data_IF_957959274371
#
_entry.id   IF_957959274371
#
_cell.length_a   1.000
_cell.length_b   1.000
_cell.length_c   1.000
_cell.angle_alpha   90.00
_cell.angle_beta   90.00
_cell.angle_gamma   90.00
#
_symmetry.space_group_name_H-M   'P 1'
#
loop_
_entity.id
_entity.type
_entity.pdbx_description
1 polymer ?
#
# COMPACT_ATOMS: atom_id res chain seq x y z
N UNK A 1 -70.91 9.04 -9.27
CA UNK A 1 -71.32 7.58 -8.52
C UNK A 1 -69.80 6.90 -8.75
N UNK A 2 -69.04 7.20 -7.27
CA UNK A 2 -67.75 6.55 -6.93
C UNK A 2 -68.06 5.87 -5.45
N UNK A 3 -67.85 4.51 -5.01
CA UNK A 3 -68.08 4.16 -3.85
C UNK A 3 -67.42 4.38 -2.50
N UNK A 4 -67.95 4.63 -1.35
CA UNK A 4 -67.17 4.73 -0.85
C UNK A 4 -66.78 3.07 0.47
N UNK A 5 -65.85 3.74 1.60
CA UNK A 5 -65.62 2.72 2.28
C UNK A 5 -64.23 1.96 2.05
N UNK A 6 -63.09 1.82 2.86
CA UNK A 6 -63.32 1.15 4.19
C UNK A 6 -62.16 2.38 4.72
N UNK A 7 -62.24 2.62 6.20
CA UNK A 7 -61.40 2.61 7.35
C UNK A 7 -60.33 1.66 7.76
N UNK A 8 -59.09 1.70 7.96
CA UNK A 8 -58.12 1.03 8.84
C UNK A 8 -58.00 1.84 9.92
N UNK A 9 -57.86 1.68 10.79
CA UNK A 9 -57.73 1.69 12.20
C UNK A 9 -55.88 2.10 12.54
N UNK A 10 -55.77 3.51 12.82
CA UNK A 10 -54.62 3.74 13.57
C UNK A 10 -54.30 3.51 14.82
N UNK A 11 -53.45 1.87 14.85
CA UNK A 11 -53.26 1.71 16.08
C UNK A 11 -51.83 2.49 16.76
N UNK A 12 -51.57 2.07 17.95
CA UNK A 12 -50.93 3.36 19.04
C UNK A 12 -49.95 2.57 19.03
N UNK A 13 -48.76 2.77 18.16
CA UNK A 13 -47.33 2.34 17.93
C UNK A 13 -47.15 3.24 19.00
N UNK A 14 -46.30 2.63 20.05
CA UNK A 14 -45.20 2.76 21.04
C UNK A 14 -44.05 3.23 20.99
N UNK A 15 -44.02 4.79 20.78
CA UNK A 15 -42.29 4.83 20.36
C UNK A 15 -41.37 4.37 21.19
N UNK A 16 -40.70 3.24 21.32
CA UNK A 16 -39.39 3.01 21.95
C UNK A 16 -38.57 4.14 21.34
N UNK A 17 -38.31 4.68 22.35
CA UNK A 17 -36.85 6.09 21.63
C UNK A 17 -35.63 5.64 21.88
N UNK A 18 -35.69 4.34 21.10
CA UNK A 18 -33.98 4.41 20.68
C UNK A 18 -33.29 5.49 20.43
N UNK A 19 -32.21 5.52 21.39
CA UNK A 19 -31.15 6.16 21.36
C UNK A 19 -29.96 6.46 20.45
N UNK A 20 -30.02 6.17 19.15
CA UNK A 20 -28.89 5.70 18.36
C UNK A 20 -27.37 6.92 18.47
N UNK A 21 -27.94 8.08 18.72
CA UNK A 21 -27.49 8.91 18.79
C UNK A 21 -25.99 8.93 19.79
N UNK A 22 -26.30 8.19 20.60
CA UNK A 22 -25.59 8.11 21.62
C UNK A 22 -24.05 7.10 21.45
N UNK A 23 -24.45 5.75 21.07
CA UNK A 23 -23.47 4.69 20.50
C UNK A 23 -22.79 5.28 19.66
N UNK A 24 -23.32 5.80 18.72
CA UNK A 24 -22.37 6.47 17.43
C UNK A 24 -21.25 7.26 17.78
N UNK A 25 -21.71 8.08 18.79
CA UNK A 25 -20.87 9.30 19.56
C UNK A 25 -19.26 8.92 20.00
N UNK A 26 -19.75 7.71 20.76
CA UNK A 26 -18.69 6.59 21.55
C UNK A 26 -18.08 5.79 20.35
N UNK A 27 -18.30 5.52 19.44
CA UNK A 27 -17.89 4.45 18.41
C UNK A 27 -16.46 5.68 17.81
N UNK A 28 -17.04 6.83 17.22
CA UNK A 28 -16.00 7.53 16.44
C UNK A 28 -15.34 8.21 17.64
N UNK A 29 -15.41 8.16 19.02
CA UNK A 29 -14.20 8.81 19.87
C UNK A 29 -13.75 7.86 19.96
N UNK A 30 -13.39 6.62 20.46
CA UNK A 30 -12.92 5.55 20.66
C UNK A 30 -12.07 5.34 19.63
N UNK A 31 -12.69 4.75 18.32
CA UNK A 31 -12.03 4.97 16.89
C UNK A 31 -10.43 6.38 17.00
N UNK A 32 -10.95 7.17 17.24
CA UNK A 32 -9.94 8.36 16.88
C UNK A 32 -9.01 8.23 18.17
N UNK A 33 -9.11 8.26 19.30
CA UNK A 33 -8.03 8.22 20.80
C UNK A 33 -7.11 6.81 20.01
N UNK A 34 -7.68 5.97 19.35
CA UNK A 34 -6.99 4.35 19.17
C UNK A 34 -6.13 4.85 17.88
N UNK A 35 -6.87 5.73 16.76
CA UNK A 35 -5.92 6.15 15.94
C UNK A 35 -4.63 7.14 16.52
N UNK A 36 -5.19 8.22 16.88
CA UNK A 36 -3.90 8.56 17.88
C UNK A 36 -2.95 7.74 18.81
N UNK A 37 -3.64 7.03 19.55
CA UNK A 37 -2.58 6.54 19.81
C UNK A 37 -1.43 5.17 19.07
N UNK A 38 -1.85 5.12 17.85
CA UNK A 38 -1.03 3.81 17.12
C UNK A 38 -0.24 4.75 16.56
N UNK A 39 -0.12 6.16 15.97
CA UNK A 39 0.74 7.26 15.37
C UNK A 39 1.77 7.47 16.63
N UNK A 40 1.50 7.66 17.87
CA UNK A 40 1.60 8.21 19.17
C UNK A 40 2.88 6.80 19.17
N UNK A 41 2.62 5.62 19.43
CA UNK A 41 3.11 4.24 19.69
C UNK A 41 3.97 4.31 18.71
N UNK A 42 4.26 4.36 17.45
CA UNK A 42 4.45 4.32 16.34
C UNK A 42 6.08 5.60 16.53
N UNK A 43 5.44 6.71 16.73
CA UNK A 43 6.20 8.20 17.07
C UNK A 43 7.17 7.80 18.40
N UNK A 44 7.39 7.22 19.27
CA UNK A 44 7.87 7.12 20.18
C UNK A 44 8.29 5.71 19.95
N UNK A 45 8.01 4.99 19.39
CA UNK A 45 9.09 3.16 19.21
C UNK A 45 9.70 3.75 17.96
N UNK A 46 9.99 4.48 17.08
CA UNK A 46 10.97 5.21 16.23
C UNK A 46 12.23 5.96 16.84
N UNK A 47 11.41 7.19 18.01
CA UNK A 47 12.43 8.23 18.35
C UNK A 47 12.96 7.51 19.48
N UNK A 48 12.78 6.58 20.18
CA UNK A 48 13.43 5.77 21.79
C UNK A 48 14.07 4.56 20.49
N UNK A 49 14.67 4.44 19.44
CA UNK A 49 15.04 3.52 18.42
C UNK A 49 16.53 3.75 18.42
N UNK A 50 17.23 2.71 19.71
CA UNK A 50 18.92 2.78 19.33
C UNK A 50 19.32 1.15 18.83
N UNK A 51 20.34 1.57 18.19
CA UNK A 51 21.30 0.31 17.53
C UNK A 51 21.06 -0.61 18.38
N UNK A 52 21.20 -2.03 18.24
CA UNK A 52 20.22 -2.33 17.15
C UNK A 52 18.94 -2.86 16.64
N UNK A 53 17.65 -1.49 16.47
CA UNK A 53 16.87 -1.65 15.71
C UNK A 53 16.32 -2.43 15.06
N UNK A 54 16.83 -1.67 14.05
CA UNK A 54 17.24 -2.60 12.08
C UNK A 54 18.10 -2.00 11.93
N UNK A 55 18.57 -2.51 10.80
CA UNK A 55 19.42 -2.41 9.79
C UNK A 55 18.90 -1.26 9.02
N UNK A 56 17.79 -1.18 8.01
CA UNK A 56 17.00 -0.22 7.07
C UNK A 56 16.89 0.89 8.02
N UNK A 57 16.52 0.90 9.43
CA UNK A 57 16.32 2.27 10.21
C UNK A 57 17.56 2.98 10.37
N UNK A 58 18.34 1.95 10.53
CA UNK A 58 20.27 2.76 10.32
C UNK A 58 20.63 3.24 9.25
N UNK A 59 20.61 2.85 8.31
CA UNK A 59 20.53 2.99 6.64
C UNK A 59 19.72 4.60 6.42
N UNK A 60 18.28 4.81 6.87
CA UNK A 60 17.76 5.71 6.56
C UNK A 60 18.13 6.95 7.48
N UNK A 61 18.41 6.70 9.07
CA UNK A 61 19.21 7.65 9.82
C UNK A 61 20.16 8.63 9.48
N UNK A 62 21.40 7.72 8.76
CA UNK A 62 22.23 7.90 8.40
C UNK A 62 22.12 8.93 6.54
N UNK A 63 21.03 8.34 6.02
CA UNK A 63 20.23 9.40 4.81
C UNK A 63 20.17 10.60 5.44
N UNK A 64 18.79 10.40 6.08
CA UNK A 64 18.14 11.64 6.40
C UNK A 64 19.16 12.92 6.98
N UNK A 65 20.30 12.11 7.87
CA UNK A 65 21.79 13.11 8.04
C UNK A 65 22.30 13.81 7.38
N UNK A 66 22.77 12.99 6.31
CA UNK A 66 23.14 13.39 5.42
C UNK A 66 22.42 14.18 3.94
N UNK A 67 21.44 14.11 4.28
CA UNK A 67 20.50 14.94 3.95
C UNK A 67 20.83 16.46 4.60
N UNK A 68 20.50 16.30 5.60
CA UNK A 68 20.40 17.09 6.61
C UNK A 68 21.46 18.71 6.63
N UNK A 69 22.82 17.78 5.94
CA UNK A 69 23.60 18.74 6.06
C UNK A 69 23.95 19.25 4.33
N UNK A 70 23.51 18.54 3.29
CA UNK A 70 24.00 19.40 1.69
C UNK A 70 22.72 20.30 1.95
N UNK A 71 23.14 21.64 0.58
CA UNK A 71 22.63 22.34 0.24
C UNK A 71 21.48 22.13 -0.86
N UNK A 72 20.21 22.75 -1.49
CA UNK A 72 19.75 22.37 -2.63
C UNK A 72 20.80 22.17 -3.40
N UNK A 73 21.89 22.78 -4.66
CA UNK A 73 22.75 22.95 -5.25
C UNK A 73 22.90 21.06 -5.18
N UNK A 74 23.40 21.09 -3.92
CA UNK A 74 24.31 20.34 -3.76
C UNK A 74 23.55 18.70 -3.87
N UNK A 75 22.39 18.65 -3.36
CA UNK A 75 21.66 17.95 -3.87
C UNK A 75 21.07 17.40 -5.05
N UNK A 76 20.65 18.38 -5.73
CA UNK A 76 20.68 18.56 -7.36
C UNK A 76 22.05 17.48 -8.12
N UNK A 77 23.02 18.34 -7.63
CA UNK A 77 24.56 18.12 -8.23
C UNK A 77 25.31 16.89 -7.91
N UNK A 78 25.00 16.23 -6.31
CA UNK A 78 25.31 14.74 -5.50
C UNK A 78 24.32 13.50 -6.19
N UNK A 79 24.24 13.34 -6.96
CA UNK A 79 23.43 12.04 -7.15
C UNK A 79 23.65 10.67 -6.22
N UNK A 80 22.66 11.73 -5.57
CA UNK A 80 23.37 10.75 -3.91
C UNK A 80 22.25 9.48 -3.87
N UNK A 81 23.59 8.64 -4.57
CA UNK A 81 23.42 6.96 -4.44
C UNK A 81 22.72 6.97 -3.15
N UNK A 82 21.49 6.72 -3.09
CA UNK A 82 20.94 5.83 -1.91
C UNK A 82 21.72 4.57 -1.73
N UNK A 83 21.62 3.59 -1.24
CA UNK A 83 22.65 2.12 -0.83
C UNK A 83 21.51 1.53 -1.69
N UNK A 84 20.55 1.29 -2.60
CA UNK A 84 19.56 0.74 -3.50
C UNK A 84 19.62 1.49 -4.53
N UNK A 85 19.91 2.55 -5.18
CA UNK A 85 19.61 3.21 -6.43
C UNK A 85 20.58 4.05 -6.32
N UNK A 86 21.72 3.41 -7.69
CA UNK A 86 22.76 3.85 -8.18
C UNK A 86 22.01 4.18 -9.93
N UNK A 87 21.37 5.43 -9.79
CA UNK A 87 21.40 5.62 -11.07
C UNK A 87 22.32 6.68 -12.05
N UNK A 88 23.10 5.38 -12.67
CA UNK A 88 23.36 6.24 -13.93
C UNK A 88 22.95 6.87 -14.88
N UNK A 89 22.83 8.46 -14.62
CA UNK A 89 22.09 8.89 -15.76
C UNK A 89 20.83 8.94 -15.70
N UNK A 90 19.82 8.84 -14.55
CA UNK A 90 18.48 8.75 -14.66
C UNK A 90 18.18 9.93 -13.34
N UNK A 91 18.12 11.03 -13.48
CA UNK A 91 17.89 11.92 -12.55
C UNK A 91 16.59 11.41 -11.88
N UNK A 92 16.13 12.35 -10.02
CA UNK A 92 15.98 11.77 -9.00
C UNK A 92 14.92 10.98 -8.77
N UNK A 93 14.31 9.76 -9.15
CA UNK A 93 13.11 9.27 -8.87
C UNK A 93 12.67 9.02 -7.40
N UNK A 94 13.18 10.15 -6.27
CA UNK A 94 12.40 10.19 -5.02
C UNK A 94 13.01 12.04 -4.65
N UNK A 95 12.88 12.86 -5.47
CA UNK A 95 12.79 14.36 -4.92
C UNK A 95 11.98 14.69 -4.03
N UNK A 96 10.70 14.20 -4.03
CA UNK A 96 9.42 14.68 -2.75
C UNK A 96 9.81 13.63 -1.69
N UNK A 97 10.52 12.38 -1.22
CA UNK A 97 11.31 12.31 -0.40
C UNK A 97 12.03 13.47 0.22
N UNK A 98 13.28 13.68 -0.36
CA UNK A 98 14.40 14.66 0.12
C UNK A 98 13.59 16.13 0.50
N UNK A 99 13.10 16.66 -0.60
CA UNK A 99 12.52 17.64 -0.09
C UNK A 99 11.23 17.05 1.19
N UNK A 100 11.13 16.43 1.50
CA UNK A 100 10.36 16.07 3.03
C UNK A 100 10.79 16.20 3.92
N UNK A 101 12.55 15.24 3.73
CA UNK A 101 13.18 14.94 5.04
C UNK A 101 13.69 16.77 5.31
N UNK A 102 14.00 17.22 3.65
CA UNK A 102 14.53 18.70 3.95
C UNK A 102 13.66 20.03 4.92
N UNK A 103 12.36 20.36 4.62
CA UNK A 103 11.50 20.51 4.90
C UNK A 103 11.56 20.57 6.95
N UNK A 104 12.02 18.95 7.02
CA UNK A 104 11.97 18.27 8.35
C UNK A 104 13.26 18.75 9.45
N UNK A 105 14.26 18.82 8.30
CA UNK A 105 15.27 19.42 9.00
C UNK A 105 15.76 20.92 9.22
N UNK A 106 14.42 21.90 8.59
CA UNK A 106 15.10 23.62 8.66
C UNK A 106 15.16 23.63 9.75
N UNK A 107 13.70 23.08 10.98
CA UNK A 107 13.47 23.36 12.52
C UNK A 107 15.17 23.17 13.16
N UNK A 108 15.58 22.35 12.73
CA UNK A 108 16.96 21.31 13.43
C UNK A 108 16.56 19.98 14.09
N UNK A 109 15.57 19.48 14.04
CA UNK A 109 15.43 18.42 14.41
C UNK A 109 16.13 16.93 14.10
N UNK A 110 16.62 16.25 14.95
CA UNK A 110 17.55 15.52 14.74
C UNK A 110 16.98 14.22 13.94
N UNK A 111 17.67 13.61 13.09
CA UNK A 111 17.54 12.47 12.06
C UNK A 111 16.29 11.42 12.40
N UNK A 112 16.86 10.76 13.75
CA UNK A 112 15.73 9.77 14.35
C UNK A 112 14.48 10.57 14.47
N UNK A 113 14.17 11.84 15.19
CA UNK A 113 12.94 12.34 14.99
C UNK A 113 12.42 12.63 13.51
N UNK A 114 13.43 13.27 12.65
CA UNK A 114 12.72 13.50 11.37
C UNK A 114 11.70 12.02 10.79
N UNK A 115 12.40 11.13 11.13
CA UNK A 115 12.26 9.16 10.55
C UNK A 115 10.75 8.92 11.36
N UNK A 116 10.79 9.27 12.68
CA UNK A 116 9.80 8.75 13.46
C UNK A 116 8.20 9.71 12.75
N UNK A 117 9.18 10.97 12.84
CA UNK A 117 7.62 11.84 12.20
C UNK A 117 7.10 11.28 10.62
N UNK A 118 7.79 11.51 10.26
CA UNK A 118 7.12 10.68 9.06
C UNK A 118 6.84 9.31 9.13
N UNK A 119 7.31 8.38 9.82
CA UNK A 119 6.50 7.29 9.79
C UNK A 119 5.43 7.40 10.40
N UNK A 120 4.72 8.08 11.60
CA UNK A 120 3.55 8.22 11.99
C UNK A 120 2.73 9.13 10.96
N UNK A 121 3.43 10.36 10.47
CA UNK A 121 2.46 10.79 8.91
C UNK A 121 1.87 9.84 8.22
N UNK A 122 3.03 8.47 7.82
CA UNK A 122 2.58 7.51 6.68
C UNK A 122 1.37 6.49 7.41
N UNK A 123 1.69 6.31 8.80
CA UNK A 123 0.72 5.65 9.34
C UNK A 123 -0.80 6.35 9.19
N UNK A 124 -0.70 7.63 9.96
CA UNK A 124 -2.32 8.51 10.38
C UNK A 124 -2.75 8.71 8.37
N UNK A 125 -2.12 8.97 7.77
CA UNK A 125 -2.28 9.21 6.28
C UNK A 125 -3.57 7.86 6.12
N UNK A 126 -2.78 6.89 6.11
CA UNK A 126 -3.33 5.12 5.79
C UNK A 126 -4.67 4.95 6.56
N UNK A 127 -4.57 5.51 7.92
CA UNK A 127 -5.95 5.25 8.99
C UNK A 127 -6.89 6.08 8.23
N UNK A 128 -6.51 7.26 8.20
CA UNK A 128 -7.85 8.25 7.63
C UNK A 128 -8.25 7.10 6.68
N UNK A 129 -7.64 7.11 5.66
CA UNK A 129 -8.23 6.95 3.76
C UNK A 129 -8.78 5.76 4.68
N UNK A 130 -8.79 4.72 5.16
CA UNK A 130 -9.33 3.09 5.62
C UNK A 130 -10.29 3.48 6.38
N UNK A 131 -10.20 4.30 7.31
CA UNK A 131 -11.80 5.24 8.33
C UNK A 131 -12.51 5.75 7.09
N UNK A 132 -12.33 6.49 6.35
CA UNK A 132 -13.10 7.23 5.57
C UNK A 132 -13.66 6.33 4.41
N UNK A 133 -12.89 4.92 3.94
CA UNK A 133 -13.67 4.09 3.74
C UNK A 133 -14.40 2.73 4.27
N UNK A 134 -14.56 3.00 5.26
CA UNK A 134 -15.36 2.21 6.87
C UNK A 134 -14.47 1.04 6.65
N UNK A 135 -13.39 0.89 6.42
CA UNK A 135 -12.83 -0.85 6.65
C UNK A 135 -13.44 -0.81 7.65
N UNK A 136 -13.33 -2.61 8.51
CA UNK A 136 -13.54 -2.87 9.31
C UNK A 136 -12.23 -2.63 10.51
N UNK A 137 -12.53 -2.25 12.39
CA UNK A 137 -11.30 -1.67 12.99
C UNK A 137 -10.12 -2.42 13.22
N UNK A 138 -10.73 -4.19 13.42
CA UNK A 138 -9.65 -4.89 13.61
C UNK A 138 -8.94 -5.22 12.16
N UNK A 139 -9.28 -4.66 10.92
CA UNK A 139 -8.03 -5.01 9.85
C UNK A 139 -8.05 -3.99 9.29
N UNK A 140 -8.20 -2.58 9.65
CA UNK A 140 -7.35 -1.61 9.72
C UNK A 140 -5.82 -1.79 10.80
N UNK A 141 -6.13 -1.98 12.18
CA UNK A 141 -4.87 -2.19 12.67
C UNK A 141 -4.36 -3.77 12.05
N UNK A 142 -5.29 -4.86 11.74
CA UNK A 142 -3.79 -6.03 11.58
C UNK A 142 -2.97 -5.17 10.19
N UNK A 143 -3.54 -4.81 9.11
CA UNK A 143 -2.97 -3.86 7.95
C UNK A 143 -2.11 -3.04 8.16
N UNK A 144 -2.17 -2.19 9.39
CA UNK A 144 -1.24 -1.18 9.67
C UNK A 144 -0.11 -1.93 10.55
N UNK A 145 -0.19 -2.98 11.13
CA UNK A 145 0.60 -3.72 12.06
C UNK A 145 1.79 -4.37 10.89
N UNK A 146 1.06 -4.44 10.01
CA UNK A 146 1.83 -5.56 8.70
C UNK A 146 2.67 -4.32 7.70
N UNK A 147 1.78 -3.21 7.68
CA UNK A 147 2.91 -2.05 7.04
C UNK A 147 3.73 -1.49 7.48
N UNK A 148 3.75 -0.79 8.41
CA UNK A 148 4.49 -0.94 9.86
C UNK A 148 6.68 -1.58 9.70
N UNK A 149 5.60 -2.85 9.74
CA UNK A 149 6.60 -3.86 9.97
C UNK A 149 7.90 -4.02 7.98
N UNK A 150 6.76 -3.94 7.15
CA UNK A 150 7.18 -4.28 6.13
C UNK A 150 7.65 -2.58 5.30
N UNK A 151 7.12 -1.21 5.64
CA UNK A 151 7.31 0.04 4.68
C UNK A 151 8.18 0.62 5.69
N UNK A 152 7.50 0.77 6.77
CA UNK A 152 8.47 2.01 7.34
C UNK A 152 9.47 1.20 8.37
N UNK A 153 9.79 0.06 9.28
CA UNK A 153 11.30 -0.18 9.38
C UNK A 153 11.85 -0.67 8.36
N UNK A 154 11.51 -0.48 7.21
CA UNK A 154 12.65 -1.05 6.00
C UNK A 154 12.42 -0.45 4.60
N UNK A 155 11.32 0.28 4.41
CA UNK A 155 11.15 0.91 2.76
C UNK A 155 10.79 2.39 3.11
N UNK A 156 11.10 3.17 4.10
CA UNK A 156 9.91 4.16 4.54
C UNK A 156 9.90 5.03 3.58
N UNK A 157 10.54 5.22 2.35
CA UNK A 157 10.16 5.99 1.10
C UNK A 157 8.60 5.20 0.38
N UNK A 158 8.97 4.27 0.38
CA UNK A 158 7.54 3.44 -0.18
C UNK A 158 6.21 3.65 0.67
N UNK A 159 6.56 3.89 1.94
CA UNK A 159 5.44 3.52 3.18
C UNK A 159 4.94 5.13 2.81
N UNK A 160 5.55 5.88 2.32
CA UNK A 160 5.04 7.42 2.10
C UNK A 160 4.32 7.35 0.90
N UNK A 161 4.75 6.98 0.05
CA UNK A 161 4.45 6.82 -1.43
C UNK A 161 3.34 5.86 -0.88
N UNK A 162 2.95 5.33 -0.94
CA UNK A 162 1.78 4.22 -0.74
C UNK A 162 0.90 4.99 -0.01
N UNK A 163 0.25 5.88 0.74
CA UNK A 163 0.00 6.63 1.68
C UNK A 163 -0.45 7.57 0.73
N UNK A 164 0.54 8.90 0.03
CA UNK A 164 -0.03 9.09 -0.60
C UNK A 164 -1.07 8.76 -1.79
N UNK A 165 -0.36 7.60 -2.65
CA UNK A 165 -1.18 6.76 -3.10
C UNK A 165 -2.82 6.59 -3.06
N UNK A 166 -2.97 6.14 -1.90
CA UNK A 166 -3.88 5.96 -1.11
C UNK A 166 -5.19 7.14 -0.87
N UNK A 167 -4.20 8.06 -0.35
CA UNK A 167 -5.16 9.11 -0.49
C UNK A 167 -5.62 10.00 -1.81
N UNK A 168 -5.02 9.51 -2.74
CA UNK A 168 -5.51 10.28 -4.13
C UNK A 168 -6.41 9.62 -4.49
N UNK A 169 -6.21 8.19 -4.52
CA UNK A 169 -7.44 7.07 -4.79
C UNK A 169 -9.11 7.46 -3.85
N UNK A 170 -8.42 7.57 -2.62
CA UNK A 170 -9.45 8.14 -2.03
C UNK A 170 -10.82 9.20 -2.32
N UNK A 171 -9.30 10.39 -2.59
CA UNK A 171 -10.24 11.48 -3.47
C UNK A 171 -10.76 11.56 -4.37
N UNK A 172 -10.16 10.66 -5.72
CA UNK A 172 -10.95 10.17 -6.74
C UNK A 172 -12.10 9.61 -6.77
N UNK A 173 -12.05 8.75 -5.33
CA UNK A 173 -13.05 7.79 -5.19
C UNK A 173 -14.77 8.76 -4.49
N UNK A 174 -14.20 9.98 -3.85
CA UNK A 174 -15.16 11.06 -3.70
C UNK A 174 -15.31 12.00 -4.79
N UNK A 175 -14.83 11.57 -5.93
CA UNK A 175 -14.83 13.05 -6.85
C UNK A 175 -14.00 13.99 -6.75
N UNK A 176 -13.31 14.27 -6.47
CA UNK A 176 -12.52 15.27 -6.25
C UNK A 176 -11.14 14.65 -7.34
N UNK A 177 -11.49 14.60 -8.51
CA UNK A 177 -10.37 13.97 -9.73
C UNK A 177 -9.60 14.85 -9.72
N UNK A 178 -8.80 15.96 -9.75
CA UNK A 178 -7.99 16.96 -10.05
C UNK A 178 -6.88 16.78 -8.85
N UNK A 179 -7.28 16.75 -7.77
CA UNK A 179 -6.86 16.38 -6.09
C UNK A 179 -5.90 15.05 -6.33
N UNK A 180 -6.76 14.42 -6.54
CA UNK A 180 -6.54 12.62 -6.35
C UNK A 180 -5.69 12.24 -7.59
N UNK A 181 -5.59 13.02 -8.61
CA UNK A 181 -4.79 12.80 -9.80
C UNK A 181 -3.14 13.03 -9.15
N UNK A 182 -3.51 14.69 -8.77
CA UNK A 182 -2.02 15.71 -8.20
C UNK A 182 -1.58 14.52 -7.23
N UNK A 183 -2.04 13.74 -6.34
CA UNK A 183 -1.80 13.24 -5.29
C UNK A 183 -0.93 12.19 -5.45
N UNK A 184 -1.61 11.28 -6.75
CA UNK A 184 -1.24 9.99 -7.64
C UNK A 184 0.15 10.31 -7.69
N UNK A 185 0.21 11.89 -8.47
CA UNK A 185 1.70 12.30 -9.30
C UNK A 185 2.83 12.19 -8.51
N UNK A 186 2.04 12.90 -7.62
CA UNK A 186 2.87 13.13 -6.26
C UNK A 186 3.67 11.89 -5.34
N UNK A 187 3.02 10.59 -5.10
CA UNK A 187 3.28 9.33 -4.95
C UNK A 187 4.66 8.85 -5.47
N UNK A 188 4.88 9.43 -7.38
CA UNK A 188 5.49 8.87 -8.06
C UNK A 188 6.88 9.76 -7.45
N UNK A 189 7.20 10.73 -7.00
CA UNK A 189 7.91 11.50 -6.68
C UNK A 189 8.60 11.13 -5.14
N UNK A 190 7.91 10.10 -4.59
CA UNK A 190 8.53 9.49 -3.20
C UNK A 190 8.92 7.53 -3.64
N UNK A 191 8.53 7.02 -4.06
CA UNK A 191 9.42 5.47 -4.90
C UNK A 191 8.70 5.44 -6.32
N UNK A 192 10.04 5.00 -7.22
CA UNK A 192 9.38 4.47 -8.68
C UNK A 192 8.38 3.28 -8.48
N UNK A 193 8.55 2.49 -7.31
CA UNK A 193 7.49 1.08 -7.56
C UNK A 193 6.47 1.43 -7.46
N UNK A 194 6.06 2.78 -7.26
CA UNK A 194 3.94 3.39 -7.40
C UNK A 194 4.21 2.74 -8.72
N UNK A 195 4.85 3.20 -9.88
CA UNK A 195 4.57 2.82 -11.03
C UNK A 195 3.80 2.14 -11.41
N UNK A 196 4.13 0.68 -10.82
CA UNK A 196 3.42 -0.68 -11.43
C UNK A 196 2.40 -0.72 -11.01
N UNK A 197 1.28 0.03 -10.27
CA UNK A 197 0.43 0.33 -9.95
C UNK A 197 -0.80 1.80 -10.83
N UNK A 198 0.02 2.50 -10.29
CA UNK A 198 -0.32 4.12 -10.80
C UNK A 198 -0.40 4.21 -12.60
N UNK A 199 0.64 3.49 -13.14
CA UNK A 199 0.80 3.75 -14.31
C UNK A 199 -1.03 3.19 -15.01
N UNK A 200 -0.73 1.99 -14.83
CA UNK A 200 -1.83 0.59 -15.41
C UNK A 200 -2.89 1.36 -14.20
N UNK A 201 -3.26 2.25 -13.50
CA UNK A 201 -4.57 2.89 -12.91
C UNK A 201 -4.94 3.90 -13.68
N UNK A 202 -3.83 4.49 -13.90
CA UNK A 202 -4.93 6.34 -14.94
C UNK A 202 -4.99 5.37 -16.74
N UNK A 203 -4.57 4.79 -17.20
CA UNK A 203 -4.76 4.05 -18.40
C UNK A 203 -6.11 3.50 -17.89
N UNK A 204 -6.24 2.53 -17.25
CA UNK A 204 -7.61 1.69 -17.12
C UNK A 204 -8.94 2.70 -16.78
N UNK A 205 -8.15 3.82 -15.91
CA UNK A 205 -9.73 4.71 -15.28
C UNK A 205 -9.98 5.36 -16.12
N UNK A 206 -8.77 6.12 -17.16
CA UNK A 206 -8.91 7.14 -18.41
C UNK A 206 -9.99 6.15 -19.60
N UNK A 207 -9.72 4.68 -20.06
CA UNK A 207 -10.27 3.90 -21.25
C UNK A 207 -11.67 3.31 -19.80
N UNK A 208 -12.07 3.31 -19.02
CA UNK A 208 -12.45 2.26 -18.06
C UNK A 208 -14.07 1.89 -18.92
N UNK A 209 -14.74 3.52 -19.29
CA UNK A 209 -16.07 3.10 -20.31
C UNK A 209 -15.78 2.16 -21.26
N UNK A 210 -14.56 1.96 -22.25
CA UNK A 210 -14.62 1.34 -23.41
C UNK A 210 -14.00 -0.07 -22.95
N UNK A 211 -13.14 -0.41 -22.12
CA UNK A 211 -12.66 -1.89 -21.48
C UNK A 211 -13.69 -2.23 -20.61
N UNK A 212 -14.35 -1.98 -20.13
CA UNK A 212 -16.11 -2.20 -18.91
C UNK A 212 -16.97 -3.10 -19.69
N UNK A 213 -16.87 -2.43 -20.99
CA UNK A 213 -17.93 -2.89 -21.90
C UNK A 213 -18.01 -4.34 -21.99
N UNK A 214 -16.81 -5.05 -22.36
CA UNK A 214 -17.00 -6.54 -22.33
C UNK A 214 -15.25 -7.27 -21.57
N UNK A 215 -15.85 -8.40 -20.98
CA UNK A 215 -14.91 -9.00 -19.85
C UNK A 215 -14.00 -9.23 -21.13
N UNK A 216 -13.93 -9.83 -22.26
CA UNK A 216 -12.97 -10.01 -23.18
C UNK A 216 -12.31 -8.97 -23.75
N UNK A 217 -12.57 -7.70 -23.54
CA UNK A 217 -11.77 -6.58 -23.61
C UNK A 217 -10.60 -6.20 -22.72
N UNK A 218 -11.33 -6.44 -21.17
CA UNK A 218 -10.72 -6.10 -20.15
C UNK A 218 -9.02 -7.27 -20.38
N UNK A 219 -10.06 -8.95 -20.72
CA UNK A 219 -8.34 -10.35 -20.17
C UNK A 219 -7.32 -9.60 -21.93
N UNK A 220 -8.07 -9.08 -22.73
CA UNK A 220 -7.15 -8.82 -23.70
C UNK A 220 -5.68 -7.51 -23.17
N UNK A 221 -6.66 -6.45 -23.00
CA UNK A 221 -5.61 -5.55 -22.04
C UNK A 221 -4.96 -5.88 -20.98
N UNK A 222 -5.53 -6.58 -19.84
CA UNK A 222 -4.52 -7.24 -18.93
C UNK A 222 -3.47 -7.61 -19.53
N UNK A 223 -3.79 -8.74 -20.63
CA UNK A 223 -2.74 -9.45 -21.53
C UNK A 223 -2.00 -8.62 -22.20
N UNK A 224 -1.89 -7.78 -22.81
CA UNK A 224 -1.10 -6.96 -23.20
C UNK A 224 -0.10 -6.17 -22.50
N UNK A 225 -0.62 -5.48 -21.29
CA UNK A 225 -0.36 -4.99 -20.24
C UNK A 225 0.70 -5.91 -19.56
N UNK A 226 0.38 -6.89 -19.28
CA UNK A 226 1.23 -8.20 -18.19
C UNK A 226 2.29 -8.09 -19.62
N UNK A 227 1.96 -8.74 -20.54
CA UNK A 227 3.17 -9.05 -21.84
C UNK A 227 4.02 -7.47 -21.69
N UNK A 228 3.77 -5.87 -21.65
CA UNK A 228 4.41 -5.39 -21.78
C UNK A 228 5.43 -4.69 -21.04
N UNK A 229 4.35 -5.48 -19.69
CA UNK A 229 5.34 -5.14 -18.77
C UNK A 229 6.69 -6.12 -18.06
N UNK A 230 6.19 -7.33 -19.18
CA UNK A 230 7.27 -8.21 -18.90
C UNK A 230 8.34 -7.95 -19.62
N UNK A 231 7.93 -7.60 -21.34
CA UNK A 231 8.96 -6.92 -21.97
C UNK A 231 9.69 -5.64 -21.71
N UNK A 232 9.10 -5.18 -21.16
CA UNK A 232 9.97 -3.29 -20.49
C UNK A 232 10.59 -3.72 -19.26
N UNK A 233 10.21 -4.82 -18.33
CA UNK A 233 11.36 -5.58 -17.48
C UNK A 233 12.70 -6.18 -17.82
N UNK A 234 12.70 -6.95 -19.04
CA UNK A 234 13.65 -7.50 -19.81
C UNK A 234 14.49 -6.70 -20.37
N UNK A 235 14.04 -5.83 -21.01
CA UNK A 235 14.73 -4.99 -21.72
C UNK A 235 15.37 -3.87 -20.73
N UNK A 236 14.37 -3.13 -19.79
CA UNK A 236 14.95 -2.15 -19.14
C UNK A 236 16.06 -3.45 -18.01
N UNK A 237 16.07 -4.06 -17.81
CA UNK A 237 17.28 -4.66 -16.67
C UNK A 237 18.20 -4.97 -17.64
N UNK A 238 18.27 -5.30 -18.87
CA UNK A 238 19.37 -5.60 -19.92
C UNK A 238 20.22 -4.02 -19.81
N UNK A 239 19.19 -3.06 -19.61
CA UNK A 239 19.85 -1.79 -19.80
C UNK A 239 20.40 -1.13 -18.45
N UNK A 240 20.34 -1.56 -17.46
CA UNK A 240 20.52 -1.50 -15.71
C UNK A 240 21.57 -2.11 -15.39
N UNK A 241 22.99 -1.87 -16.08
CA UNK A 241 24.46 -2.45 -16.03
C UNK A 241 24.87 -2.28 -14.48
N UNK A 242 24.25 -3.13 -13.80
CA UNK A 242 24.04 -2.74 -11.95
C UNK A 242 24.91 -3.93 -11.63
N UNK A 243 25.61 -3.91 -10.47
CA UNK A 243 26.34 -5.88 -10.12
C UNK A 243 25.06 -5.29 -9.01
N UNK A 244 24.32 -5.04 -8.46
CA UNK A 244 23.21 -5.23 -7.51
C UNK A 244 22.09 -5.80 -8.37
N UNK A 245 22.07 -5.42 -9.24
CA UNK A 245 21.26 -6.18 -10.10
C UNK A 245 21.41 -7.75 -10.86
N UNK A 246 22.48 -7.83 -10.89
CA UNK A 246 22.99 -8.68 -11.59
C UNK A 246 23.22 -9.67 -10.66
N UNK A 247 23.41 -9.17 -9.09
CA UNK A 247 23.55 -9.90 -8.05
C UNK A 247 22.02 -10.85 -7.84
N UNK A 248 21.26 -9.88 -7.91
CA UNK A 248 19.78 -10.58 -7.72
C UNK A 248 19.34 -11.25 -8.90
N UNK A 249 19.81 -11.28 -9.73
CA UNK A 249 19.48 -12.02 -11.13
C UNK A 249 19.68 -13.35 -11.07
N UNK A 250 21.12 -13.25 -10.41
CA UNK A 250 22.29 -14.63 -9.88
C UNK A 250 21.86 -15.05 -9.19
N UNK A 251 21.26 -14.72 -8.20
CA UNK A 251 20.62 -15.33 -7.03
C UNK A 251 19.19 -15.75 -7.52
N UNK A 252 18.49 -15.36 -8.41
CA UNK A 252 17.26 -15.89 -8.92
C UNK A 252 17.50 -17.31 -9.95
N UNK A 253 18.13 -17.24 -10.45
CA UNK A 253 19.10 -18.62 -11.12
C UNK A 253 19.83 -19.75 -10.42
N UNK A 254 19.59 -19.52 -9.12
CA UNK A 254 20.55 -20.29 -8.17
C UNK A 254 18.65 -21.16 -7.59
N UNK A 255 17.78 -21.88 -8.42
CA UNK A 255 16.93 -22.63 -7.93
C UNK A 255 15.92 -22.52 -7.29
N UNK A 256 15.75 -21.43 -6.59
CA UNK A 256 14.57 -20.90 -5.73
C UNK A 256 13.47 -20.47 -6.92
N UNK A 257 13.46 -20.70 -7.69
CA UNK A 257 12.02 -20.34 -8.73
C UNK A 257 11.15 -20.76 -8.47
N UNK A 258 9.82 -20.64 -8.24
CA UNK A 258 8.84 -21.38 -8.05
C UNK A 258 7.30 -20.45 -7.66
N UNK A 259 5.89 -21.43 -8.07
CA UNK A 259 4.89 -20.37 -7.27
C UNK A 259 4.89 -20.45 -5.65
N UNK A 260 5.44 -19.49 -5.02
CA UNK A 260 5.22 -19.44 -3.88
C UNK A 260 3.33 -19.58 -3.01
N UNK A 261 3.37 -19.72 -1.83
CA UNK A 261 2.23 -19.86 -0.97
C UNK A 261 1.59 -18.39 -1.02
N UNK A 262 2.10 -17.97 -1.01
CA UNK A 262 1.94 -16.31 -1.02
C UNK A 262 1.35 -16.09 -2.40
N UNK A 263 2.13 -16.12 -3.78
CA UNK A 263 1.22 -15.76 -4.90
C UNK A 263 0.44 -16.89 -5.64
N UNK A 264 0.26 -18.26 -4.41
CA UNK A 264 -0.91 -18.82 -5.49
C UNK A 264 -2.09 -18.54 -4.17
N UNK A 265 -2.56 -18.38 -3.17
CA UNK A 265 -3.46 -17.22 -3.07
C UNK A 265 -3.44 -16.01 -3.21
N UNK A 266 -2.73 -15.29 -3.84
CA UNK A 266 -2.89 -14.21 -4.26
C UNK A 266 -3.68 -14.21 -5.45
N UNK A 267 -3.15 -15.20 -6.31
CA UNK A 267 -3.95 -15.73 -7.64
C UNK A 267 -5.41 -16.29 -7.82
N UNK A 268 -5.51 -17.03 -6.25
CA UNK A 268 -7.04 -17.23 -6.20
C UNK A 268 -7.58 -16.44 -5.98
N UNK A 269 -6.96 -15.83 -5.00
CA UNK A 269 -8.28 -14.22 -4.50
C UNK A 269 -8.18 -13.70 -5.73
N UNK A 270 -7.61 -12.91 -6.70
CA UNK A 270 -7.53 -12.60 -7.63
C UNK A 270 -8.58 -12.95 -9.08
N UNK A 271 -8.75 -14.40 -8.78
CA UNK A 271 -9.62 -15.19 -9.41
C UNK A 271 -11.21 -14.82 -9.04
N UNK A 272 -11.53 -15.01 -7.85
CA UNK A 272 -11.95 -15.34 -7.07
C UNK A 272 -13.00 -14.26 -7.06
N UNK A 273 -12.26 -12.93 -6.64
CA UNK A 273 -12.65 -11.26 -6.89
C UNK A 273 -13.14 -11.06 -8.52
N UNK A 274 -12.55 -11.15 -9.43
CA UNK A 274 -13.05 -11.69 -10.60
C UNK A 274 -14.39 -11.85 -11.22
N UNK A 275 -14.20 -13.00 -10.97
CA UNK A 275 -15.52 -13.96 -10.80
C UNK A 275 -16.77 -13.03 -10.09
N UNK A 276 -16.70 -12.63 -9.12
CA UNK A 276 -17.67 -11.97 -8.03
C UNK A 276 -18.54 -10.63 -8.43
N UNK A 277 -17.33 -10.26 -9.65
CA UNK A 277 -17.99 -8.97 -10.77
C UNK A 277 -19.61 -9.20 -11.39
N UNK A 278 -20.14 -8.62 -10.81
CA UNK A 278 -21.33 -8.52 -11.33
C UNK A 278 -21.63 -7.79 -12.28
N UNK A 279 -22.21 -7.90 -14.03
CA UNK A 279 -22.07 -6.92 -14.85
C UNK A 279 -22.96 -5.99 -14.50
N UNK A 280 -23.85 -5.72 -14.07
CA UNK A 280 -24.79 -4.54 -13.88
C UNK A 280 -24.20 -3.83 -12.58
N UNK A 281 -23.28 -4.50 -11.61
CA UNK A 281 -22.63 -4.14 -10.79
C UNK A 281 -21.44 -2.61 -11.60
N UNK A 282 -20.92 -3.04 -12.27
CA UNK A 282 -19.87 -2.86 -12.96
C UNK A 282 -20.21 -0.83 -13.71
N UNK A 283 -21.45 -1.22 -13.94
CA UNK A 283 -22.10 0.01 -14.42
C UNK A 283 -22.43 1.24 -13.38
N UNK A 284 -22.07 1.02 -11.93
CA UNK A 284 -22.41 1.92 -10.95
C UNK A 284 -20.81 2.86 -10.52
N UNK A 285 -20.67 4.19 -10.24
CA UNK A 285 -19.33 4.53 -10.14
C UNK A 285 -18.83 4.20 -9.33
N UNK A 286 -18.91 3.48 -8.11
CA UNK A 286 -18.09 2.51 -7.12
C UNK A 286 -17.91 1.24 -7.82
N UNK A 287 -18.52 0.63 -8.04
CA UNK A 287 -18.16 -0.79 -8.92
C UNK A 287 -17.28 -0.59 -10.12
N UNK A 288 -17.20 0.33 -10.70
CA UNK A 288 -16.45 0.94 -11.95
C UNK A 288 -14.94 1.17 -11.59
N UNK A 289 -15.10 1.82 -10.67
CA UNK A 289 -13.75 2.08 -9.71
C UNK A 289 -13.27 0.92 -9.12
N UNK A 290 -13.37 0.45 -8.30
CA UNK A 290 -12.99 -0.85 -7.77
C UNK A 290 -12.91 -1.70 -8.75
N UNK A 291 -13.01 -1.75 -10.16
CA UNK A 291 -13.01 -2.75 -11.28
C UNK A 291 -11.53 -1.96 -12.18
N UNK A 292 -11.33 -0.84 -11.49
CA UNK A 292 -10.12 -0.66 -12.32
C UNK A 292 -8.69 -0.13 -11.03
N UNK A 293 -9.51 -0.25 -9.71
CA UNK A 293 -8.20 -0.71 -8.86
C UNK A 293 -7.73 -2.17 -8.73
N UNK A 294 -8.76 -2.97 -9.25
CA UNK A 294 -8.74 -4.21 -9.04
C UNK A 294 -7.48 -4.60 -10.24
N UNK A 295 -8.14 -4.14 -11.53
CA UNK A 295 -7.09 -4.73 -12.61
C UNK A 295 -5.75 -4.17 -12.77
N UNK A 296 -5.68 -3.28 -11.88
CA UNK A 296 -4.25 -1.90 -12.21
C UNK A 296 -3.38 -2.62 -10.93
N UNK A 297 -3.80 -4.16 -10.23
CA UNK A 297 -3.13 -4.92 -9.59
C UNK A 297 -2.91 -5.95 -10.01
N UNK A 298 -3.10 -6.40 -11.31
CA UNK A 298 -2.95 -7.24 -12.03
C UNK A 298 -1.48 -7.19 -12.47
N UNK A 299 -0.60 -6.61 -12.74
CA UNK A 299 0.59 -5.91 -13.13
C UNK A 299 1.72 -6.16 -11.87
N UNK A 300 1.34 -6.19 -10.83
CA UNK A 300 2.09 -6.50 -9.40
C UNK A 300 1.78 -8.29 -9.43
N UNK A 301 0.55 -8.57 -9.69
CA UNK A 301 0.31 -9.98 -9.17
C UNK A 301 1.26 -11.10 -10.14
N UNK A 302 1.64 -10.16 -11.65
CA UNK A 302 2.03 -11.16 -12.46
C UNK A 302 3.39 -10.40 -12.36
N UNK A 303 4.07 -9.90 -11.76
CA UNK A 303 5.39 -9.86 -11.41
C UNK A 303 5.60 -10.34 -10.31
N UNK A 304 5.14 -10.87 -9.39
CA UNK A 304 5.21 -11.89 -8.09
C UNK A 304 5.31 -13.20 -8.52
N UNK A 305 4.42 -13.66 -9.55
CA UNK A 305 4.52 -15.01 -10.51
C UNK A 305 5.72 -15.31 -10.93
N UNK A 306 6.32 -14.11 -11.65
CA UNK A 306 6.85 -14.44 -13.10
C UNK A 306 8.39 -14.16 -12.53
N UNK A 307 8.23 -12.83 -11.93
CA UNK A 307 9.79 -12.67 -11.58
C UNK A 307 9.98 -13.27 -10.12
N UNK A 308 10.85 -14.53 -10.20
CA UNK A 308 11.96 -15.12 -9.53
C UNK A 308 13.18 -14.60 -9.31
N UNK A 309 13.68 -13.83 -10.04
CA UNK A 309 14.96 -13.30 -10.27
C UNK A 309 14.96 -12.12 -10.13
N UNK A 310 14.28 -11.24 -9.65
CA UNK A 310 14.02 -9.73 -9.42
C UNK A 310 12.47 -9.76 -8.39
N UNK A 311 13.14 -10.75 -7.17
CA UNK A 311 12.09 -11.23 -6.11
C UNK A 311 11.72 -10.20 -5.21
N UNK A 312 12.57 -8.90 -5.08
CA UNK A 312 12.49 -7.88 -4.24
C UNK A 312 11.44 -6.52 -5.16
N UNK A 313 11.86 -6.78 -6.10
CA UNK A 313 11.03 -5.69 -7.06
C UNK A 313 9.52 -6.15 -7.12
N UNK A 314 9.11 -7.57 -7.54
CA UNK A 314 7.70 -8.36 -7.86
C UNK A 314 7.01 -8.12 -5.84
N UNK A 315 8.15 -8.54 -4.93
CA UNK A 315 7.45 -8.48 -3.99
C UNK A 315 7.24 -7.34 -2.90
N UNK A 316 7.71 -6.02 -3.25
CA UNK A 316 7.47 -5.03 -3.03
C UNK A 316 5.78 -4.40 -3.55
N UNK A 317 5.92 -4.23 -5.25
CA UNK A 317 4.87 -3.99 -6.11
C UNK A 317 3.76 -4.93 -5.60
N UNK A 318 4.20 -5.88 -5.85
CA UNK A 318 2.63 -6.53 -4.66
C UNK A 318 1.83 -6.22 -3.41
N UNK A 319 3.12 -6.14 -2.44
CA UNK A 319 2.58 -5.74 -0.91
C UNK A 319 2.11 -4.23 -1.31
N UNK A 320 2.16 -3.66 -2.26
CA UNK A 320 1.83 -2.01 -2.62
C UNK A 320 0.67 -2.29 -3.08
N UNK A 321 -0.18 -3.36 -3.97
CA UNK A 321 -1.03 -3.86 -4.90
C UNK A 321 -2.50 -4.01 -3.98
N UNK A 322 -1.36 -5.11 -3.10
CA UNK A 322 -2.36 -5.74 -1.87
C UNK A 322 -2.81 -4.82 -0.47
N UNK A 323 -2.29 -3.65 -0.71
CA UNK A 323 -2.56 -2.75 0.35
C UNK A 323 -3.62 -1.86 -0.33
N UNK A 324 -3.78 -1.79 -1.43
CA UNK A 324 -4.47 -1.11 -2.02
C UNK A 324 -5.83 -1.63 -2.01
N UNK A 325 -5.27 -3.28 -2.82
CA UNK A 325 -6.52 -4.19 -2.70
C UNK A 325 -7.52 -4.19 -1.15
N UNK A 326 -6.62 -4.22 -0.40
CA UNK A 326 -7.44 -4.26 0.84
C UNK A 326 -7.90 -3.10 1.33
N UNK A 327 -7.63 -2.29 1.15
CA UNK A 327 -8.13 -0.82 1.75
C UNK A 327 -9.42 -0.34 0.74
N UNK A 328 -9.67 -0.86 -0.68
CA UNK A 328 -10.72 -0.29 -1.19
C UNK A 328 -11.40 -1.85 -1.28
N UNK A 329 -11.53 -2.73 -0.30
CA UNK A 329 -12.16 -4.22 -1.01
C UNK A 329 -13.74 -4.32 -0.22
N UNK A 330 -13.68 -2.81 0.61
CA UNK A 330 -15.08 -2.58 1.69
C UNK A 330 -15.76 -1.80 0.83
N UNK A 331 -15.47 -1.03 -0.16
CA UNK A 331 -16.55 -0.56 -1.35
C UNK A 331 -17.65 -1.91 -1.49
N UNK A 332 -18.66 -1.33 -1.52
CA UNK A 332 -19.76 -2.41 -1.07
C UNK A 332 -20.55 -2.80 -2.81
N UNK A 333 -19.43 -3.85 -3.30
CA UNK A 333 -19.69 -3.96 -4.54
C UNK A 333 -20.00 -5.34 -4.78
N UNK A 334 -19.92 -6.45 -3.35
CA UNK A 334 -20.28 -7.67 -3.56
C UNK A 334 -21.90 -8.55 -2.61
N UNK A 335 -22.63 -9.22 -2.93
CA UNK A 335 -23.57 -9.90 -2.77
C UNK A 335 -22.94 -10.78 -1.01
N UNK A 336 -23.58 -10.48 0.02
CA UNK A 336 -23.17 -10.82 1.35
C UNK A 336 -22.44 -12.05 1.20
N UNK A 337 -23.22 -13.61 0.87
CA UNK A 337 -22.73 -14.81 0.94
C UNK A 337 -21.22 -14.96 -0.14
N UNK A 338 -20.70 -14.23 -1.12
CA UNK A 338 -19.75 -14.21 -2.02
C UNK A 338 -18.78 -13.05 -1.31
N UNK A 339 -18.67 -12.44 -0.66
CA UNK A 339 -18.36 -11.70 0.27
C UNK A 339 -17.22 -12.42 1.38
N UNK A 340 -17.96 -13.03 1.94
CA UNK A 340 -17.59 -14.14 3.20
C UNK A 340 -16.54 -14.68 2.84
N UNK A 341 -16.61 -15.12 1.87
CA UNK A 341 -15.20 -16.30 0.93
C UNK A 341 -14.43 -15.23 0.70
N UNK A 342 -14.45 -14.54 -0.15
CA UNK A 342 -13.81 -13.21 -0.29
C UNK A 342 -12.77 -12.44 0.95
N UNK A 343 -13.14 -12.33 1.91
CA UNK A 343 -13.22 -11.81 3.09
C UNK A 343 -12.35 -13.03 3.61
N UNK A 344 -12.47 -14.34 3.68
CA UNK A 344 -11.60 -15.86 3.89
C UNK A 344 -10.09 -15.58 3.16
N UNK A 345 -9.87 -15.49 2.21
CA UNK A 345 -8.92 -15.18 1.61
C UNK A 345 -8.23 -14.23 1.62
N UNK A 346 -8.80 -13.10 2.25
CA UNK A 346 -8.03 -11.75 2.81
C UNK A 346 -7.04 -12.27 3.65
N UNK A 347 -8.19 -12.38 4.59
CA UNK A 347 -7.49 -12.65 5.90
C UNK A 347 -6.12 -13.93 5.79
N UNK A 348 -6.59 -14.95 4.70
CA UNK A 348 -5.45 -16.00 4.89
C UNK A 348 -4.38 -15.70 4.14
N UNK A 349 -4.50 -14.76 3.36
CA UNK A 349 -3.19 -14.00 2.82
C UNK A 349 -2.77 -13.04 3.43
N UNK A 350 -3.16 -11.70 4.24
CA UNK A 350 -3.06 -11.09 5.18
C UNK A 350 -2.29 -12.03 5.95
N UNK A 351 -2.37 -12.98 6.24
CA UNK A 351 -1.49 -13.92 7.97
C UNK A 351 -0.77 -14.19 7.23
N UNK A 352 -0.48 -14.81 5.59
CA UNK A 352 0.55 -15.95 5.36
C UNK A 352 1.72 -14.47 4.99
N UNK A 353 0.99 -13.10 4.30
CA UNK A 353 2.25 -11.91 4.20
C UNK A 353 3.00 -11.59 5.72
N UNK A 354 1.43 -11.16 6.78
CA UNK A 354 2.40 -11.08 7.94
C UNK A 354 3.37 -12.08 8.50
N UNK A 355 3.18 -13.07 8.30
CA UNK A 355 4.23 -14.51 8.81
C UNK A 355 5.68 -14.59 8.03
N UNK A 356 5.31 -14.49 6.60
CA UNK A 356 6.22 -14.43 5.99
C UNK A 356 7.27 -13.08 6.63
N UNK A 357 6.67 -11.45 7.00
CA UNK A 357 7.41 -10.83 7.33
C UNK A 357 8.21 -10.98 8.44
N UNK A 358 7.04 -11.40 9.89
CA UNK A 358 8.01 -11.92 10.75
C UNK A 358 9.33 -12.43 10.58
N UNK A 359 8.76 -13.70 9.65
CA UNK A 359 10.45 -14.79 9.39
C UNK A 359 11.26 -13.99 8.54
N UNK A 360 10.98 -13.06 7.42
CA UNK A 360 11.90 -12.75 6.44
C UNK A 360 13.05 -11.38 7.32
N UNK A 361 11.72 -11.18 8.50
CA UNK A 361 12.45 -9.21 8.73
C UNK A 361 12.26 -9.59 10.50
N UNK A 362 13.38 -10.75 10.77
CA UNK A 362 13.31 -10.59 12.24
C UNK A 362 14.13 -9.82 12.94
N UNK A 363 14.97 -9.08 11.75
CA UNK A 363 16.03 -7.80 11.50
C UNK A 363 14.84 -6.60 12.46
N UNK A 364 13.61 -6.26 12.64
CA UNK A 364 13.46 -5.20 12.87
C UNK A 364 12.78 -5.87 14.65
N UNK A 365 13.38 -4.85 15.50
CA UNK A 365 12.52 -5.07 17.16
C UNK A 365 11.70 -4.12 17.30
N UNK A 366 10.94 -3.82 16.27
CA UNK A 366 9.40 -3.46 16.41
C UNK A 366 8.65 -3.80 17.17
N UNK A 367 8.48 -5.27 17.10
CA UNK A 367 8.03 -6.21 18.09
C UNK A 367 8.47 -6.55 19.08
N UNK A 368 9.80 -6.70 19.62
CA UNK A 368 10.09 -6.43 21.00
C UNK A 368 9.61 -5.54 22.50
N UNK A 369 9.26 -6.26 23.25
CA UNK A 369 9.05 -7.70 23.52
C UNK A 369 7.39 -7.64 23.13
N UNK A 370 7.17 -8.85 22.67
CA UNK A 370 7.05 -10.22 22.77
C UNK A 370 8.63 -11.50 21.97
N UNK A 371 8.59 -10.66 21.07
CA UNK A 371 9.37 -11.26 20.35
C UNK A 371 10.97 -10.95 20.71
N UNK A 372 11.92 -12.12 20.90
CA UNK A 372 13.48 -11.62 20.68
C UNK A 372 14.00 -10.85 19.76
N UNK A 373 14.64 -9.47 21.08
CA UNK A 373 15.88 -8.70 20.50
C UNK A 373 16.63 -9.61 19.98
N UNK A 374 16.85 -8.90 18.57
CA UNK A 374 18.07 -9.25 17.68
C UNK A 374 19.65 -8.81 18.37
N UNK A 375 20.10 -9.13 18.99
CA UNK A 375 21.54 -8.62 19.56
C UNK A 375 22.19 -8.93 18.52
N UNK A 376 23.20 -7.57 17.80
CA UNK A 376 23.81 -8.30 16.91
C UNK A 376 25.17 -8.82 17.42
N UNK A 377 25.71 -10.27 17.95
CA UNK A 377 26.60 -11.16 17.69
C UNK A 377 27.35 -10.83 16.10
N UNK A 378 26.92 -10.05 15.48
CA UNK A 378 27.61 -10.00 13.59
C UNK A 378 28.83 -9.48 13.72
N UNK A 379 30.05 -10.32 13.74
CA UNK A 379 31.70 -10.24 14.01
C UNK A 379 31.87 -8.98 12.71
N UNK A 380 32.45 -8.11 12.43
CA UNK A 380 33.44 -7.11 11.96
C UNK A 380 32.96 -7.87 10.69
N UNK A 381 32.70 -8.19 9.61
CA UNK A 381 33.15 -8.46 8.47
C UNK A 381 31.63 -7.98 7.40
N UNK A 382 32.14 -6.84 7.34
CA UNK A 382 31.77 -5.75 6.11
C UNK A 382 32.86 -4.74 5.80
#
# INVERSE_FOLDING_TARGET
MMPQHTLNKYGSGTRVGHKPHLAIKNSAFFSFALLILLCVSVFFRYFLASPPFSFDYQGYVLIIESLGRLDFIQILDSNLIFPYTISAGVVPVEVGFTLLVKLFSLPGFRPETIYAILASISVALRLYVMRSLKVPFFFIILLNLVFITIFESNALRLGLASSLLLLGLYQLSILRNVRGLLLISASFLFHLQVAFFAVPFVFFYLTARWLLASKIRLLIVAFFFVSGISLFLVQFMSLLSNDKIQEYVERGASGSAGISLTSLIGLLLFILIGFSFRHKELFTNQGKFFAVVFASCVPSLVLLISLTDIAVIGDRAWQLAFLVICTFFFLNWVSVSRRKILLLFLYLLTFVIFVNVLIRYPLSNFFSPPFPEISHNISNNF
#
